data_IF_157832862274
#
_entry.id   IF_157832862274
#
_cell.length_a   1.000
_cell.length_b   1.000
_cell.length_c   1.000
_cell.angle_alpha   90.00
_cell.angle_beta   90.00
_cell.angle_gamma   90.00
#
_symmetry.space_group_name_H-M   'P 1'
#
loop_
_entity.id
_entity.type
_entity.pdbx_description
1 polymer ?
#
# COMPACT_ATOMS: atom_id res chain seq x y z
N UNK A 1 -32.42 -26.79 15.25
CA UNK A 1 -33.36 -26.07 13.80
C UNK A 1 -31.61 -24.45 13.90
N UNK A 2 -30.67 -25.34 13.37
CA UNK A 2 -29.40 -24.41 13.24
C UNK A 2 -29.23 -23.98 11.51
N UNK A 3 -30.17 -23.80 10.61
CA UNK A 3 -30.14 -23.44 9.36
C UNK A 3 -30.27 -22.20 9.23
N UNK A 4 -30.88 -21.40 10.00
CA UNK A 4 -30.77 -19.85 9.99
C UNK A 4 -29.65 -18.69 10.34
N UNK A 5 -28.53 -19.47 10.07
CA UNK A 5 -27.55 -18.65 10.54
C UNK A 5 -26.67 -18.40 8.93
N UNK A 6 -26.62 -19.12 8.24
CA UNK A 6 -25.49 -19.86 7.10
C UNK A 6 -26.37 -19.08 5.68
N UNK A 7 -27.57 -18.80 5.55
CA UNK A 7 -27.88 -17.98 4.63
C UNK A 7 -27.49 -16.31 4.88
N UNK A 8 -27.96 -16.45 5.99
CA UNK A 8 -27.82 -14.79 6.56
C UNK A 8 -26.29 -14.16 6.61
N UNK A 9 -25.17 -14.92 7.16
CA UNK A 9 -24.07 -15.19 6.92
C UNK A 9 -23.25 -14.75 5.12
N UNK A 10 -23.88 -15.65 4.97
CA UNK A 10 -23.24 -15.35 3.40
C UNK A 10 -23.91 -14.00 2.71
N UNK A 11 -24.80 -13.78 3.12
CA UNK A 11 -25.15 -12.59 2.64
C UNK A 11 -24.76 -11.46 3.11
N UNK A 12 -24.33 -11.30 4.36
CA UNK A 12 -23.63 -10.13 5.00
C UNK A 12 -22.25 -10.06 4.64
N UNK A 13 -21.44 -11.57 4.23
CA UNK A 13 -20.57 -11.50 3.51
C UNK A 13 -20.74 -10.92 2.13
N UNK A 14 -21.04 -11.61 1.30
CA UNK A 14 -21.28 -10.86 0.04
C UNK A 14 -21.09 -9.35 0.22
N UNK A 15 -21.97 -8.84 0.72
CA UNK A 15 -22.53 -7.40 1.04
C UNK A 15 -21.29 -6.53 1.64
N UNK A 16 -20.35 -7.08 2.65
CA UNK A 16 -18.82 -6.56 2.78
C UNK A 16 -18.02 -6.75 1.86
N UNK A 17 -18.25 -7.74 0.87
CA UNK A 17 -17.25 -8.35 -0.52
C UNK A 17 -17.56 -6.99 -1.18
N UNK A 18 -18.81 -6.58 -1.42
CA UNK A 18 -19.11 -5.77 -2.66
C UNK A 18 -18.75 -3.84 -1.61
N UNK A 19 -18.65 -3.59 -0.67
CA UNK A 19 -18.42 -2.74 0.03
C UNK A 19 -16.94 -2.21 -0.32
N UNK A 20 -16.31 -3.69 -0.27
CA UNK A 20 -14.53 -3.43 -0.43
C UNK A 20 -14.06 -3.39 -1.29
N UNK A 21 -15.12 -3.63 -2.37
CA UNK A 21 -14.88 -3.69 -4.05
C UNK A 21 -14.93 -2.02 -4.30
N UNK A 22 -16.20 -1.17 -3.80
CA UNK A 22 -16.30 -0.06 -3.61
C UNK A 22 -15.16 0.92 -3.49
N UNK A 23 -14.95 0.85 -1.86
CA UNK A 23 -14.03 1.66 -1.10
C UNK A 23 -12.67 1.21 -2.15
N UNK A 24 -12.21 0.32 -2.36
CA UNK A 24 -11.11 -0.13 -3.31
C UNK A 24 -10.65 1.04 -4.59
N UNK A 25 -12.25 0.59 -5.57
CA UNK A 25 -12.14 1.86 -6.88
C UNK A 25 -12.18 3.06 -6.22
N UNK A 26 -13.04 3.11 -5.02
CA UNK A 26 -12.82 5.05 -4.68
C UNK A 26 -11.26 5.29 -4.65
N UNK A 27 -10.98 4.41 -3.35
CA UNK A 27 -9.43 4.40 -3.14
C UNK A 27 -7.94 4.43 -4.53
N UNK A 28 -8.81 3.44 -5.22
CA UNK A 28 -8.05 3.61 -7.22
C UNK A 28 -8.20 5.09 -7.61
N UNK A 29 -9.26 5.91 -7.84
CA UNK A 29 -9.44 6.75 -8.55
C UNK A 29 -8.68 8.11 -7.57
N UNK A 30 -8.91 8.11 -6.02
CA UNK A 30 -8.20 9.28 -5.22
C UNK A 30 -6.57 9.31 -5.96
N UNK A 31 -5.49 7.68 -5.48
CA UNK A 31 -4.60 7.46 -6.17
C UNK A 31 -4.03 7.94 -7.46
N UNK A 32 -5.19 7.76 -8.19
CA UNK A 32 -4.59 8.47 -10.08
C UNK A 32 -5.17 10.09 -9.82
N UNK A 33 -5.80 10.72 -8.96
CA UNK A 33 -5.84 12.24 -8.88
C UNK A 33 -4.82 12.43 -8.27
N UNK A 34 -4.12 12.11 -7.20
CA UNK A 34 -2.89 12.56 -6.56
C UNK A 34 -1.85 12.30 -7.33
N UNK A 35 -1.60 10.88 -8.32
CA UNK A 35 -0.60 10.77 -9.03
C UNK A 35 -0.77 12.21 -10.12
N UNK A 36 -1.40 12.44 -10.58
CA UNK A 36 -1.61 13.36 -11.89
C UNK A 36 -1.49 15.46 -10.89
N UNK A 37 -1.49 14.83 -9.84
CA UNK A 37 -1.22 16.16 -8.96
C UNK A 37 0.14 16.37 -8.64
N UNK A 38 1.01 15.05 -8.23
CA UNK A 38 2.36 14.90 -8.32
C UNK A 38 3.13 15.22 -9.28
N UNK A 39 2.21 14.64 -10.33
CA UNK A 39 3.53 14.88 -11.88
C UNK A 39 3.24 16.09 -12.12
N UNK A 40 2.25 16.88 -12.34
CA UNK A 40 2.18 18.26 -12.07
C UNK A 40 2.85 19.24 -11.60
N UNK A 41 3.05 18.99 -10.30
CA UNK A 41 3.50 19.66 -9.16
C UNK A 41 5.23 18.65 -9.60
N UNK A 42 5.67 17.62 -10.11
CA UNK A 42 7.28 17.29 -9.83
C UNK A 42 7.46 17.11 -8.07
N UNK A 43 6.76 16.72 -7.48
CA UNK A 43 6.68 16.08 -6.37
C UNK A 43 6.66 14.47 -5.93
N UNK A 44 7.41 13.91 -5.05
CA UNK A 44 7.14 12.84 -4.67
C UNK A 44 6.06 12.82 -3.59
N UNK A 45 5.65 13.95 -2.90
CA UNK A 45 4.85 13.85 -1.71
C UNK A 45 4.24 14.96 -1.75
N UNK A 46 2.79 14.38 -1.03
CA UNK A 46 1.28 16.13 -0.96
C UNK A 46 1.14 15.61 0.60
N UNK A 47 1.51 16.76 1.34
CA UNK A 47 1.15 17.19 3.01
C UNK A 47 0.04 18.33 2.88
N UNK A 48 -1.10 18.25 4.17
CA UNK A 48 -1.57 19.48 4.45
C UNK A 48 -1.22 18.79 5.83
N UNK A 49 -1.94 19.75 6.85
CA UNK A 49 -1.91 20.04 8.10
C UNK A 49 -2.06 18.58 9.07
N UNK A 50 -2.86 17.91 8.33
CA UNK A 50 -3.35 15.98 8.98
C UNK A 50 -2.70 15.30 8.60
N UNK A 51 -2.51 14.79 7.05
CA UNK A 51 -2.14 14.36 6.40
C UNK A 51 -0.51 14.31 5.53
N UNK A 52 0.09 13.19 5.26
CA UNK A 52 1.33 13.46 4.33
C UNK A 52 0.68 11.80 3.35
N UNK A 53 0.75 12.04 2.52
CA UNK A 53 0.47 11.22 1.48
C UNK A 53 2.48 11.39 0.20
N UNK A 54 2.57 9.91 -0.02
CA UNK A 54 4.24 9.53 0.12
C UNK A 54 3.65 8.43 -1.38
N UNK A 55 4.24 8.92 -2.99
CA UNK A 55 4.74 7.76 -4.22
C UNK A 55 6.24 7.40 -3.29
N UNK A 56 5.94 5.77 -3.52
CA UNK A 56 7.48 5.50 -3.93
C UNK A 56 7.56 4.56 -4.71
N UNK A 57 8.53 4.56 -5.34
CA UNK A 57 8.82 3.27 -6.64
C UNK A 57 9.45 2.02 -5.64
N UNK A 58 8.67 0.96 -5.97
CA UNK A 58 8.86 -0.40 -5.37
C UNK A 58 9.73 -0.75 -6.39
N UNK A 59 10.99 -1.70 -6.67
CA UNK A 59 11.36 -2.67 -7.27
C UNK A 59 10.97 -4.04 -6.48
N UNK A 60 10.50 -4.77 -7.42
CA UNK A 60 10.31 -6.24 -6.31
C UNK A 60 10.53 -7.57 -7.67
N UNK A 61 11.78 -8.15 -7.06
CA UNK A 61 12.21 -9.14 -7.58
C UNK A 61 11.47 -10.66 -7.74
N UNK A 62 10.92 -11.73 -8.06
CA UNK A 62 10.05 -12.38 -8.07
C UNK A 62 10.81 -14.00 -7.41
N UNK A 63 11.91 -14.29 -7.76
CA UNK A 63 12.83 -15.11 -6.83
C UNK A 63 14.18 -14.25 -6.35
N UNK A 64 14.58 -14.50 -5.22
CA UNK A 64 15.44 -14.45 -3.86
C UNK A 64 16.71 -14.58 -5.02
N UNK A 65 17.87 -14.18 -4.82
CA UNK A 65 19.58 -14.49 -5.21
C UNK A 65 20.29 -15.50 -4.45
N UNK A 66 19.53 -15.84 -3.50
CA UNK A 66 19.91 -16.56 -2.24
C UNK A 66 19.47 -18.31 -2.50
N UNK A 67 18.59 -18.26 -3.63
CA UNK A 67 17.93 -19.57 -3.01
C UNK A 67 17.64 -20.13 -4.97
N UNK A 68 18.36 -19.78 -5.33
CA UNK A 68 19.20 -20.21 -6.95
C UNK A 68 20.52 -19.92 -7.34
N UNK A 69 21.11 -20.55 -8.38
CA UNK A 69 22.49 -20.37 -8.76
C UNK A 69 22.45 -19.30 -9.20
N UNK A 70 23.69 -18.24 -9.53
CA UNK A 70 23.93 -16.88 -10.33
C UNK A 70 23.17 -17.58 -11.71
N UNK A 71 23.45 -18.55 -12.45
CA UNK A 71 23.38 -19.01 -13.55
C UNK A 71 21.65 -18.78 -13.96
N UNK A 72 21.13 -19.51 -13.45
CA UNK A 72 19.50 -19.60 -13.31
C UNK A 72 19.25 -18.12 -12.65
N UNK A 73 19.27 -17.89 -11.41
CA UNK A 73 18.68 -16.56 -11.34
C UNK A 73 19.12 -15.61 -12.33
N UNK A 74 20.26 -15.47 -13.24
CA UNK A 74 19.98 -14.31 -14.25
C UNK A 74 19.13 -14.62 -15.36
N UNK A 75 19.09 -15.60 -15.50
CA UNK A 75 18.02 -16.60 -16.51
C UNK A 75 16.72 -15.95 -16.50
N UNK A 76 15.85 -16.58 -14.99
CA UNK A 76 14.62 -16.10 -14.80
C UNK A 76 14.23 -15.26 -13.59
N UNK A 77 14.95 -14.57 -12.96
CA UNK A 77 14.71 -13.41 -12.27
C UNK A 77 13.75 -12.24 -12.81
N UNK A 78 12.95 -11.88 -12.30
CA UNK A 78 11.91 -10.88 -13.07
C UNK A 78 11.70 -9.79 -12.06
N UNK A 79 12.01 -8.53 -12.33
CA UNK A 79 11.90 -7.58 -12.24
C UNK A 79 10.52 -6.62 -12.09
N UNK A 80 10.02 -5.90 -11.06
CA UNK A 80 8.62 -5.62 -11.42
C UNK A 80 8.98 -4.37 -10.80
N UNK A 81 8.11 -3.16 -11.10
CA UNK A 81 8.49 -1.90 -11.70
C UNK A 81 6.90 -1.17 -10.82
N UNK A 82 6.39 -1.05 -9.94
CA UNK A 82 5.53 -0.59 -9.77
C UNK A 82 5.61 0.63 -8.33
N UNK A 83 5.09 1.58 -8.59
CA UNK A 83 4.74 2.51 -7.58
C UNK A 83 3.51 2.26 -6.63
N UNK A 84 4.53 2.87 -5.35
CA UNK A 84 2.90 2.11 -4.24
C UNK A 84 2.99 4.03 -3.29
N UNK A 85 1.65 4.16 -3.23
CA UNK A 85 0.99 5.22 -2.56
C UNK A 85 1.27 4.91 -0.72
N UNK A 86 1.37 5.75 0.50
CA UNK A 86 1.52 5.83 1.89
C UNK A 86 0.71 7.08 2.01
N UNK A 87 -0.59 6.96 2.81
CA UNK A 87 -0.92 7.80 3.75
C UNK A 87 -0.60 7.42 4.96
N UNK A 88 -0.56 8.48 5.49
CA UNK A 88 0.29 8.98 7.09
C UNK A 88 -1.04 10.55 8.02
N UNK A 89 -1.11 10.45 9.02
CA UNK A 89 -1.50 11.53 9.83
C UNK A 89 -0.09 12.14 9.90
N UNK A 90 0.14 13.38 10.25
CA UNK A 90 1.34 14.30 9.77
C UNK A 90 1.89 14.37 11.04
N UNK A 91 0.66 14.03 12.23
CA UNK A 91 1.41 14.00 13.99
C UNK A 91 1.92 13.18 14.25
N UNK A 92 2.13 11.71 13.66
CA UNK A 92 2.46 10.08 14.29
C UNK A 92 3.96 10.30 13.85
N UNK A 93 4.22 10.70 12.37
CA UNK A 93 5.94 10.74 12.20
C UNK A 93 6.89 11.45 13.27
N UNK A 94 5.86 12.88 13.98
CA UNK A 94 6.93 13.09 15.01
C UNK A 94 7.03 12.11 16.54
N UNK A 95 6.19 11.47 16.61
CA UNK A 95 6.24 10.85 17.63
C UNK A 95 7.20 9.59 17.35
N UNK A 96 7.20 9.16 16.30
CA UNK A 96 8.56 8.05 15.48
C UNK A 96 9.64 8.01 16.23
N UNK A 97 9.69 9.48 15.13
CA UNK A 97 11.84 10.03 15.08
C UNK A 97 11.88 10.20 17.04
N UNK A 98 11.21 10.61 17.64
CA UNK A 98 11.21 11.26 19.58
C UNK A 98 11.57 9.72 20.03
N UNK A 99 10.87 8.52 19.36
CA UNK A 99 11.03 7.10 20.13
C UNK A 99 12.60 6.57 19.24
N UNK A 100 13.06 7.07 18.18
CA UNK A 100 14.34 6.40 17.82
C UNK A 100 15.46 6.81 18.29
N UNK A 101 15.77 8.78 18.61
CA UNK A 101 16.70 8.96 19.23
C UNK A 101 16.95 8.25 20.66
N UNK A 102 15.61 8.15 21.80
CA UNK A 102 15.86 8.18 23.23
C UNK A 102 16.18 6.54 23.00
N UNK A 103 16.54 6.00 22.45
CA UNK A 103 16.76 3.88 22.39
C UNK A 103 18.16 4.00 21.78
N UNK A 104 19.37 5.77 21.85
CA UNK A 104 20.84 5.47 21.72
C UNK A 104 21.49 6.28 22.52
N UNK A 105 21.00 5.93 23.65
CA UNK A 105 21.35 6.33 25.04
C UNK A 105 21.16 5.19 26.30
#
# INVERSE_FOLDING_TARGET
MNETNVDNLLEKWYEAKQQINDLESKINNYKRIAENIMEHKNVESLMNDKFLLQKKDINKTTISKKDLPIEIWNKYSKENFYSAFYISKANEKKKRSIRRSKKRI
#
